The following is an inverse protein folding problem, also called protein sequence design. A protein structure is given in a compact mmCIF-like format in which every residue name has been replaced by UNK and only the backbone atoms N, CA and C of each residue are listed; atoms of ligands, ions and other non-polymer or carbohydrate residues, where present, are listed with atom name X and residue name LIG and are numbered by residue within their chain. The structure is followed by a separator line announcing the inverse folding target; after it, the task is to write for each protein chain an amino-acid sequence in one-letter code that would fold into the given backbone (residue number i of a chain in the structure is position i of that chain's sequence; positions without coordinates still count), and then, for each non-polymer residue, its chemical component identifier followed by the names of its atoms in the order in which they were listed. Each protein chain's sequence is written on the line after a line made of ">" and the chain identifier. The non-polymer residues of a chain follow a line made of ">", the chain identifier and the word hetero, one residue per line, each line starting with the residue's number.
data_IF_074576706109
#
_entry.id   IF_074576706109
#
_cell.length_a   1.000
_cell.length_b   1.000
_cell.length_c   1.000
_cell.angle_alpha   90.00
_cell.angle_beta   90.00
_cell.angle_gamma   90.00
#
_symmetry.space_group_name_H-M   'P 1'
#
loop_
_entity.id
_entity.type
_entity.pdbx_description
1 polymer ?
#
# COMPACT_ATOMS: atom_id res chain seq x y z
N UNK A 1 3.25 23.15 22.72
CA UNK A 1 3.37 21.92 23.03
C UNK A 1 4.94 21.83 22.88
N UNK A 2 5.62 20.64 24.02
CA UNK A 2 6.55 20.53 23.94
C UNK A 2 6.68 18.99 23.15
N UNK A 3 7.53 18.59 22.64
CA UNK A 3 7.52 17.32 22.03
C UNK A 3 7.84 16.06 22.63
N UNK A 4 8.10 16.42 23.63
CA UNK A 4 7.72 15.03 25.21
C UNK A 4 6.73 14.96 25.36
N UNK A 5 5.80 15.84 25.51
CA UNK A 5 4.15 15.54 25.73
C UNK A 5 3.66 14.95 24.93
N UNK A 6 3.85 14.93 23.80
CA UNK A 6 3.16 14.39 22.21
C UNK A 6 3.20 12.72 22.41
N UNK A 7 4.16 12.64 22.98
CA UNK A 7 4.49 11.28 23.31
C UNK A 7 4.07 10.23 24.07
N UNK A 8 3.98 11.17 25.28
CA UNK A 8 3.48 10.30 26.39
C UNK A 8 1.87 10.78 26.11
N UNK A 9 1.26 11.70 25.69
CA UNK A 9 -0.24 12.00 25.42
C UNK A 9 -1.18 11.09 24.30
N UNK A 10 -0.72 10.37 23.78
CA UNK A 10 -0.60 9.26 22.86
C UNK A 10 -1.70 9.99 21.78
N UNK A 11 -2.03 10.98 21.79
CA UNK A 11 -3.18 11.57 20.90
C UNK A 11 -2.48 13.13 20.49
N UNK A 12 -2.95 13.79 19.13
CA UNK A 12 -2.47 14.76 18.70
C UNK A 12 -3.57 15.94 19.51
N UNK A 13 -2.90 17.32 19.26
CA UNK A 13 -3.53 18.19 19.72
C UNK A 13 -4.87 18.86 19.24
N UNK A 14 -4.83 18.58 17.91
CA UNK A 14 -5.83 18.12 17.07
C UNK A 14 -6.79 17.13 16.93
N UNK A 15 -6.49 16.00 17.79
CA UNK A 15 -7.24 14.91 17.63
C UNK A 15 -7.92 15.15 18.62
N UNK A 16 -7.56 15.84 20.24
CA UNK A 16 -8.39 15.67 21.29
C UNK A 16 -9.09 17.27 20.69
N UNK A 17 -8.73 18.11 19.75
CA UNK A 17 -10.02 19.36 19.25
C UNK A 17 -10.80 18.28 18.58
N UNK A 18 -10.72 17.57 18.22
CA UNK A 18 -11.87 16.77 17.06
C UNK A 18 -13.16 16.10 18.32
N UNK A 19 -12.39 15.59 19.00
CA UNK A 19 -13.09 15.12 20.14
C UNK A 19 -14.12 15.80 21.30
N UNK A 20 -13.05 17.25 21.28
CA UNK A 20 -14.38 18.41 21.71
C UNK A 20 -15.55 19.11 21.26
N UNK A 21 -14.86 18.79 19.88
CA UNK A 21 -16.15 19.26 18.47
C UNK A 21 -16.61 18.14 18.21
N UNK A 22 -16.89 17.25 18.70
CA UNK A 22 -18.07 16.17 18.56
C UNK A 22 -18.11 15.61 17.73
N UNK A 23 -16.82 15.56 16.76
CA UNK A 23 -16.71 14.69 15.29
C UNK A 23 -16.72 13.27 15.48
N UNK A 24 -17.59 12.58 14.74
CA UNK A 24 -17.41 10.81 14.70
C UNK A 24 -16.01 10.76 14.14
N UNK A 25 -15.77 9.61 14.87
CA UNK A 25 -14.55 8.57 14.51
C UNK A 25 -14.97 7.76 13.11
N UNK A 26 -14.57 7.70 11.90
CA UNK A 26 -14.84 6.73 10.91
C UNK A 26 -15.60 5.08 11.13
N UNK A 27 -15.17 4.95 12.34
CA UNK A 27 -15.87 3.33 12.98
C UNK A 27 -16.82 3.36 13.52
N UNK A 28 -16.98 4.89 13.88
CA UNK A 28 -18.57 4.94 14.53
C UNK A 28 -19.34 4.85 13.32
N UNK A 29 -19.13 5.98 12.65
CA UNK A 29 -19.64 6.48 11.09
C UNK A 29 -20.31 5.07 10.91
N UNK A 30 -19.35 4.37 10.58
CA UNK A 30 -19.75 2.91 9.57
C UNK A 30 -20.60 1.95 9.99
N UNK A 31 -20.56 2.18 12.06
CA UNK A 31 -21.46 1.13 12.80
C UNK A 31 -22.76 2.00 12.63
N UNK A 32 -23.12 2.80 12.47
CA UNK A 32 -24.17 3.94 12.44
C UNK A 32 -24.78 3.99 10.99
N UNK A 33 -23.97 3.97 9.96
CA UNK A 33 -24.33 3.91 8.59
C UNK A 33 -24.73 2.20 8.23
N UNK A 34 -24.18 1.78 8.71
CA UNK A 34 -24.35 -0.66 8.58
C UNK A 34 -25.84 -0.22 9.21
N UNK A 35 -26.10 0.51 10.02
CA UNK A 35 -27.53 -0.07 10.60
C UNK A 35 -28.33 0.70 9.83
N UNK A 36 -28.25 1.78 9.78
CA UNK A 36 -29.25 2.43 8.82
C UNK A 36 -29.42 1.80 7.53
N UNK A 37 -28.62 1.19 6.71
CA UNK A 37 -28.88 0.71 5.32
C UNK A 37 -28.46 -0.92 5.18
N UNK A 38 -29.01 -1.64 6.56
CA UNK A 38 -28.57 -3.21 6.72
C UNK A 38 -27.63 -3.91 5.96
N UNK A 39 -26.58 -3.25 5.83
CA UNK A 39 -24.92 -3.27 4.74
C UNK A 39 -24.11 -3.39 5.36
N UNK A 40 -23.20 -4.32 6.15
CA UNK A 40 -21.63 -4.12 6.67
C UNK A 40 -21.13 -3.59 5.00
N UNK A 41 -20.89 -1.83 6.34
CA UNK A 41 -19.87 -0.78 6.06
C UNK A 41 -18.58 -0.70 6.69
N UNK A 42 -17.74 -0.61 6.31
CA UNK A 42 -16.12 -0.74 7.06
C UNK A 42 -16.18 0.80 6.76
N UNK A 43 -14.74 1.46 7.81
CA UNK A 43 -14.44 2.37 7.97
C UNK A 43 -13.11 3.02 7.08
N UNK A 44 -12.55 1.55 6.38
CA UNK A 44 -11.53 1.81 5.36
C UNK A 44 -12.27 2.39 3.83
N UNK A 45 -13.96 1.79 4.18
CA UNK A 45 -14.84 2.53 2.55
C UNK A 45 -15.20 3.75 2.92
N UNK A 46 -15.24 4.28 4.19
CA UNK A 46 -15.57 5.99 4.52
C UNK A 46 -14.29 6.79 4.21
N UNK A 47 -13.21 6.36 4.37
CA UNK A 47 -11.60 7.30 4.15
C UNK A 47 -11.78 8.33 3.01
N UNK A 48 -12.64 7.98 1.80
CA UNK A 48 -12.90 9.15 0.41
C UNK A 48 -13.56 10.33 1.17
N UNK A 49 -14.74 9.25 1.98
CA UNK A 49 -15.41 10.74 2.65
C UNK A 49 -15.49 11.82 3.60
N UNK A 50 -13.68 11.70 4.49
CA UNK A 50 -13.61 12.07 5.56
C UNK A 50 -12.97 13.74 5.29
N UNK A 51 -13.44 14.45 5.81
CA UNK A 51 -13.01 15.56 5.50
C UNK A 51 -11.66 15.96 6.42
N UNK A 52 -11.66 15.28 7.59
CA UNK A 52 -10.43 15.77 8.19
C UNK A 52 -9.73 14.47 8.97
N UNK A 53 -8.67 14.26 9.46
CA UNK A 53 -7.96 13.50 9.87
C UNK A 53 -6.69 13.63 10.77
N UNK A 54 -7.01 13.03 11.97
CA UNK A 54 -5.69 12.98 12.88
C UNK A 54 -4.81 12.14 13.39
N UNK A 55 -3.75 12.49 13.71
CA UNK A 55 -2.46 11.38 14.28
C UNK A 55 -3.38 10.96 15.74
N UNK A 56 -3.66 9.56 15.93
CA UNK A 56 -3.94 8.91 16.97
C UNK A 56 -2.49 8.66 17.63
N UNK A 57 -1.52 9.08 17.92
CA UNK A 57 -0.29 8.82 18.04
C UNK A 57 1.00 7.41 17.11
N UNK A 58 2.08 7.37 17.56
CA UNK A 58 2.56 6.86 17.15
C UNK A 58 2.48 5.67 18.16
N UNK A 59 2.54 4.11 16.96
CA UNK A 59 2.33 2.95 17.80
C UNK A 59 4.01 2.39 16.90
N UNK A 60 4.37 1.23 17.73
CA UNK A 60 5.30 0.38 17.25
C UNK A 60 4.77 -1.08 15.96
N UNK A 61 4.95 -1.07 15.01
CA UNK A 61 4.43 -2.14 14.15
C UNK A 61 5.73 -2.84 13.97
N UNK A 62 6.16 -3.89 14.49
CA UNK A 62 7.33 -4.35 14.25
C UNK A 62 8.25 -3.60 15.03
N UNK A 63 9.34 -3.91 14.02
CA UNK A 63 10.75 -3.24 14.19
C UNK A 63 10.86 -1.64 13.82
N UNK A 64 9.42 -1.32 13.60
CA UNK A 64 8.94 0.35 13.02
C UNK A 64 8.29 1.02 13.56
N UNK A 65 8.36 2.48 13.61
CA UNK A 65 7.53 3.18 14.52
C UNK A 65 6.35 3.54 13.50
N UNK A 66 5.00 3.65 13.50
CA UNK A 66 4.33 3.77 12.30
C UNK A 66 3.20 4.82 13.31
N UNK A 67 2.77 5.54 12.51
CA UNK A 67 1.70 6.49 12.75
C UNK A 67 0.17 6.37 12.53
N UNK A 68 -0.72 6.06 13.15
CA UNK A 68 -1.74 5.63 12.85
C UNK A 68 -2.73 6.89 12.77
N UNK A 69 -3.41 6.74 11.67
CA UNK A 69 -4.51 8.09 11.11
C UNK A 69 -5.67 7.54 11.75
N UNK A 70 -6.18 8.93 12.15
CA UNK A 70 -7.69 8.42 11.77
C UNK A 70 -8.32 9.44 12.10
N UNK A 71 -9.55 9.02 11.10
CA UNK A 71 -10.63 10.23 10.23
C UNK A 71 -11.78 10.17 10.94
N UNK A 72 -12.25 11.88 10.77
CA UNK A 72 -13.02 11.96 11.30
C UNK A 72 -14.31 12.91 10.57
N UNK A 73 -15.60 12.52 11.31
CA UNK A 73 -16.69 13.25 10.00
C UNK A 73 -17.41 13.64 11.02
N UNK A 74 -18.06 15.12 10.08
CA UNK A 74 -19.31 15.59 10.89
C UNK A 74 -20.47 14.95 10.53
N UNK A 75 -21.92 15.44 11.46
CA UNK A 75 -22.88 15.21 11.81
C UNK A 75 -23.47 14.97 10.02
N UNK A 76 -23.37 15.76 9.56
CA UNK A 76 -24.02 16.33 8.17
C UNK A 76 -23.14 16.64 7.23
N UNK A 77 -22.49 15.95 7.06
CA UNK A 77 -21.39 15.31 6.03
C UNK A 77 -22.03 13.47 6.23
N UNK A 78 -22.40 12.82 7.14
CA UNK A 78 -22.58 11.68 7.27
C UNK A 78 -24.32 11.05 6.49
N UNK A 79 -25.25 11.84 6.55
CA UNK A 79 -26.17 11.83 6.29
C UNK A 79 -26.06 12.08 4.59
N UNK A 80 -25.25 12.92 4.03
CA UNK A 80 -25.08 13.68 2.45
C UNK A 80 -23.77 12.49 2.28
N UNK A 81 -23.75 10.91 2.29
CA UNK A 81 -23.05 10.12 2.08
C UNK A 81 -24.10 8.77 1.56
N UNK A 82 -24.16 8.72 0.22
CA UNK A 82 -24.92 8.13 -1.05
C UNK A 82 -24.63 6.70 -1.20
N UNK A 83 -25.27 5.90 -0.32
CA UNK A 83 -24.89 4.58 -0.45
C UNK A 83 -24.27 3.81 -2.13
N UNK A 84 -24.74 4.21 -2.66
CA UNK A 84 -24.20 4.15 -4.34
C UNK A 84 -22.52 4.62 -4.45
N UNK A 85 -22.13 5.34 -4.41
CA UNK A 85 -20.66 6.00 -3.94
C UNK A 85 -19.93 4.97 -3.29
N UNK A 86 -20.55 4.47 -1.97
CA UNK A 86 -19.69 3.46 -0.93
C UNK A 86 -19.56 1.94 -1.74
N UNK A 87 -20.65 1.80 -2.91
CA UNK A 87 -20.36 0.58 -3.89
C UNK A 87 -19.66 0.84 -4.84
N UNK A 88 -19.64 1.53 -5.40
CA UNK A 88 -18.53 1.98 -6.81
C UNK A 88 -17.21 2.58 -6.35
N UNK A 89 -16.88 2.39 -4.86
CA UNK A 89 -15.18 2.48 -4.38
C UNK A 89 -15.14 0.99 -3.66
N UNK A 90 -16.12 0.18 -3.79
CA UNK A 90 -15.76 -1.57 -3.73
C UNK A 90 -15.09 -1.28 -4.79
N UNK A 91 -16.56 -1.37 -6.01
CA UNK A 91 -15.92 -1.98 -7.51
C UNK A 91 -14.68 -1.67 -7.83
N UNK A 92 -14.21 0.07 -7.80
CA UNK A 92 -12.98 0.47 -7.65
C UNK A 92 -11.66 -0.45 -6.68
N UNK A 93 -12.40 -0.73 -5.94
CA UNK A 93 -11.20 -1.40 -4.89
C UNK A 93 -11.09 -3.00 -4.84
N UNK A 94 -12.16 -3.33 -6.28
CA UNK A 94 -11.90 -4.47 -6.28
C UNK A 94 -10.27 -5.06 -7.25
N UNK A 95 -9.60 -5.73 -7.04
CA UNK A 95 -8.27 -6.04 -8.20
C UNK A 95 -8.53 -6.17 -9.25
N UNK A 96 -8.11 -5.09 -10.10
CA UNK A 96 -8.02 -5.30 -11.42
C UNK A 96 -7.87 -6.18 -11.68
N UNK A 97 -8.16 -7.68 -12.62
CA UNK A 97 -8.72 -8.76 -12.82
C UNK A 97 -7.05 -9.05 -12.69
N UNK A 98 -6.45 -10.33 -11.83
CA UNK A 98 -5.31 -10.77 -11.83
C UNK A 98 -4.72 -11.04 -13.13
N UNK A 99 -4.69 -10.84 -13.75
CA UNK A 99 -3.97 -10.88 -15.56
C UNK A 99 -2.76 -11.70 -14.80
N UNK A 100 -2.40 -12.94 -15.23
CA UNK A 100 -1.10 -13.56 -15.08
C UNK A 100 -0.02 -13.13 -16.29
N UNK A 101 0.84 -12.11 -15.83
CA UNK A 101 2.03 -11.67 -16.86
C UNK A 101 2.98 -12.53 -16.67
N UNK A 102 4.08 -12.46 -17.90
CA UNK A 102 5.29 -13.20 -17.53
C UNK A 102 5.99 -12.71 -18.30
N UNK A 103 7.58 -12.86 -17.95
CA UNK A 103 8.66 -11.88 -18.43
C UNK A 103 9.66 -11.32 -17.55
N UNK A 104 10.74 -10.71 -17.88
CA UNK A 104 11.57 -10.33 -16.99
C UNK A 104 11.92 -9.46 -16.35
N UNK A 105 13.27 -9.48 -15.59
CA UNK A 105 13.03 -8.11 -14.78
C UNK A 105 15.07 -8.67 -14.46
N UNK A 106 15.53 -7.37 -14.11
CA UNK A 106 16.63 -7.24 -13.56
C UNK A 106 17.28 -7.56 -12.15
N UNK A 107 17.40 -9.16 -11.28
CA UNK A 107 17.23 -9.03 -10.14
C UNK A 107 18.82 -8.66 -9.61
N UNK A 108 19.04 -8.13 -8.28
CA UNK A 108 20.22 -7.47 -8.39
C UNK A 108 20.56 -8.20 -6.45
N UNK A 109 21.93 -8.75 -6.53
CA UNK A 109 22.08 -9.78 -5.75
C UNK A 109 23.36 -8.98 -5.23
N UNK A 110 23.53 -8.54 -4.13
CA UNK A 110 25.11 -8.05 -3.36
C UNK A 110 26.03 -9.31 -2.83
N UNK A 111 27.06 -8.87 -4.24
CA UNK A 111 28.32 -10.02 -3.97
C UNK A 111 29.04 -8.47 -3.24
N UNK A 112 29.97 -9.41 -2.31
CA UNK A 112 31.11 -9.00 -1.60
C UNK A 112 32.32 -9.60 -2.14
N UNK A 113 33.41 -8.93 -2.68
CA UNK A 113 34.62 -9.20 -3.25
C UNK A 113 35.65 -10.35 -2.21
N UNK A 114 35.62 -10.96 -1.84
CA UNK A 114 36.46 -11.92 -1.29
C UNK A 114 38.04 -11.11 -0.65
N UNK A 115 38.78 -10.42 -1.92
CA UNK A 115 39.93 -9.96 -1.75
C UNK A 115 40.14 -8.41 -1.10
N UNK A 116 39.22 -7.64 -1.82
CA UNK A 116 38.82 -5.64 -1.56
C UNK A 116 37.70 -6.26 -0.07
N UNK A 117 37.10 -6.56 -0.14
CA UNK A 117 35.91 -6.92 0.96
C UNK A 117 35.09 -5.94 0.58
N UNK A 118 34.98 -5.33 -0.49
CA UNK A 118 33.48 -4.07 -1.18
C UNK A 118 32.65 -4.83 -1.33
N UNK A 119 31.60 -4.30 -0.90
CA UNK A 119 29.86 -5.32 -1.15
C UNK A 119 29.62 -4.24 -2.46
N UNK A 120 29.33 -4.79 -3.45
CA UNK A 120 29.07 -4.06 -4.69
C UNK A 120 27.46 -5.27 -4.93
N UNK A 121 26.43 -4.26 -6.00
CA UNK A 121 25.20 -4.75 -6.56
C UNK A 121 25.52 -5.54 -7.79
N UNK A 122 25.30 -6.51 -8.13
CA UNK A 122 25.33 -6.92 -9.71
C UNK A 122 24.04 -7.49 -9.89
N UNK A 123 23.91 -6.87 -11.24
CA UNK A 123 22.38 -7.41 -11.73
C UNK A 123 22.46 -8.84 -12.58
N UNK A 124 21.62 -9.77 -12.34
CA UNK A 124 20.94 -11.04 -13.02
C UNK A 124 19.65 -10.88 -13.48
N UNK A 125 19.60 -11.91 -14.52
CA UNK A 125 18.28 -11.59 -14.82
C UNK A 125 17.67 -12.42 -14.55
N UNK A 126 16.64 -12.43 -13.78
CA UNK A 126 15.10 -12.71 -12.75
C UNK A 126 14.17 -12.94 -14.11
N UNK A 127 13.42 -14.08 -13.90
CA UNK A 127 12.06 -14.58 -14.90
C UNK A 127 10.91 -14.68 -13.74
N UNK A 128 9.81 -13.91 -13.94
CA UNK A 128 8.59 -13.82 -13.45
C UNK A 128 7.25 -14.44 -14.40
N UNK A 129 6.47 -15.08 -13.50
CA UNK A 129 5.28 -15.38 -13.85
C UNK A 129 4.21 -15.48 -13.05
N UNK A 130 3.38 -14.75 -13.03
CA UNK A 130 2.54 -14.48 -11.79
C UNK A 130 1.90 -13.36 -11.91
N UNK A 131 0.74 -12.98 -11.01
CA UNK A 131 -0.09 -11.87 -11.17
C UNK A 131 0.75 -10.26 -11.58
N UNK A 132 -0.29 -9.81 -12.00
CA UNK A 132 0.17 -8.30 -12.90
C UNK A 132 1.06 -7.18 -11.64
N UNK A 133 0.17 -7.28 -10.30
CA UNK A 133 0.08 -6.35 -9.56
C UNK A 133 1.25 -6.82 -8.40
N UNK A 134 2.03 -7.98 -8.25
CA UNK A 134 3.01 -8.54 -7.76
C UNK A 134 4.42 -8.26 -8.98
N UNK A 135 4.49 -8.13 -10.18
CA UNK A 135 5.49 -7.69 -10.94
C UNK A 135 6.53 -6.86 -10.17
N UNK A 136 7.75 -7.60 -9.99
CA UNK A 136 9.02 -7.10 -9.85
C UNK A 136 9.31 -5.74 -10.21
N UNK A 137 9.85 -4.85 -9.84
CA UNK A 137 10.47 -3.48 -10.34
C UNK A 137 11.83 -3.51 -11.36
N UNK A 138 10.96 -3.11 -12.72
CA UNK A 138 11.99 -3.03 -14.05
C UNK A 138 11.19 -4.49 -14.93
N UNK A 139 10.19 -4.95 -14.74
CA UNK A 139 9.54 -6.28 -15.09
C UNK A 139 9.73 -5.44 -16.55
N UNK A 140 9.70 -6.60 -17.57
CA UNK A 140 9.62 -6.32 -19.04
C UNK A 140 9.03 -7.53 -19.31
N UNK A 141 7.55 -7.30 -20.06
CA UNK A 141 6.85 -8.54 -20.45
C UNK A 141 7.39 -9.43 -21.55
N UNK A 142 7.17 -10.81 -21.70
CA UNK A 142 7.81 -10.94 -22.80
C UNK A 142 6.66 -12.31 -23.57
N UNK A 143 6.72 -12.32 -24.76
CA UNK A 143 5.45 -13.18 -25.01
C UNK A 143 6.09 -14.57 -24.84
N UNK A 144 5.31 -15.92 -25.38
CA UNK A 144 5.14 -17.17 -24.81
C UNK A 144 6.52 -17.71 -25.67
N UNK A 145 7.28 -17.31 -26.87
CA UNK A 145 8.21 -17.95 -27.34
C UNK A 145 9.68 -17.51 -26.72
N UNK A 146 9.64 -16.16 -26.73
CA UNK A 146 10.76 -15.00 -25.64
C UNK A 146 10.70 -15.80 -24.21
N UNK A 147 10.05 -16.06 -23.64
CA UNK A 147 9.75 -16.56 -22.41
C UNK A 147 10.09 -18.03 -22.44
N UNK A 148 10.17 -18.77 -23.26
CA UNK A 148 10.58 -20.24 -23.14
C UNK A 148 12.41 -19.85 -23.34
N UNK A 149 12.90 -19.23 -24.68
CA UNK A 149 14.44 -18.54 -24.36
C UNK A 149 14.83 -17.94 -23.06
N UNK A 150 14.20 -17.06 -22.49
CA UNK A 150 14.51 -16.52 -20.93
C UNK A 150 14.92 -17.34 -20.06
N UNK A 151 13.84 -18.46 -19.73
CA UNK A 151 13.76 -19.36 -19.02
C UNK A 151 15.02 -19.78 -19.02
N UNK A 152 15.64 -20.26 -19.99
CA UNK A 152 17.03 -21.07 -20.77
C UNK A 152 18.18 -20.12 -20.10
N UNK A 153 17.71 -18.67 -19.85
CA UNK A 153 19.23 -17.72 -19.79
C UNK A 153 18.71 -17.59 -17.83
N UNK A 154 17.85 -17.96 -17.34
CA UNK A 154 17.85 -17.51 -16.16
C UNK A 154 18.91 -17.60 -14.89
N UNK A 155 18.77 -16.45 -14.44
CA UNK A 155 20.19 -16.70 -13.59
C UNK A 155 21.30 -16.44 -14.29
N UNK A 156 21.67 -15.79 -15.40
CA UNK A 156 22.57 -15.09 -16.20
C UNK A 156 22.90 -13.89 -15.75
N UNK A 157 24.35 -13.96 -15.51
CA UNK A 157 24.78 -11.75 -15.31
C UNK A 157 24.41 -10.91 -16.28
N UNK A 158 24.07 -10.00 -15.74
CA UNK A 158 23.86 -8.74 -16.73
C UNK A 158 24.87 -8.20 -16.75
N UNK A 159 25.57 -7.37 -18.08
CA UNK A 159 25.87 -5.70 -17.78
C UNK A 159 25.02 -4.74 -17.18
N UNK A 160 26.11 -4.11 -17.01
CA UNK A 160 24.70 -2.85 -16.77
C UNK A 160 24.67 -1.70 -17.55
N UNK A 161 23.25 -1.88 -17.36
CA UNK A 161 22.27 -1.32 -18.60
C UNK A 161 21.84 -2.23 -19.50
N UNK A 162 22.26 -3.27 -19.50
CA UNK A 162 21.90 -4.50 -20.42
C UNK A 162 20.32 -4.69 -20.64
N UNK A 163 19.73 -4.31 -21.72
CA UNK A 163 18.62 -4.76 -22.44
C UNK A 163 18.68 -5.77 -22.82
N UNK A 164 18.33 -6.97 -22.27
CA UNK A 164 18.17 -8.16 -22.85
C UNK A 164 17.19 -8.65 -24.07
N UNK A 165 17.18 -8.70 -25.18
CA UNK A 165 16.36 -9.00 -26.60
C UNK A 165 16.61 -10.74 -26.29
N UNK A 166 15.23 -11.86 -26.42
CA UNK A 166 15.11 -12.99 -26.46
C UNK A 166 13.55 -13.26 -27.69
#
# INVERSE_FOLDING_TARGET
>A
MKMRDYLQQKKSENYQDAEEKGLLKAGAVATQLSKKVNTKITAKELIPFAREWHHAGIFKVGNRLKGKRVYFFHADDIENIPLEKILQNREKAAPAENVQVQGWYPQFFKMTDPVTRRTSSKPFLGIYKGPSNKAPKGFKALNEEQFAVAEKQRGRALKPFEDCKF
#
